data_IF_894103211026
#
_entry.id   IF_894103211026
#
_cell.length_a   1.000
_cell.length_b   1.000
_cell.length_c   1.000
_cell.angle_alpha   90.00
_cell.angle_beta   90.00
_cell.angle_gamma   90.00
#
_symmetry.space_group_name_H-M   'P 1'
#
loop_
_entity.id
_entity.type
_entity.pdbx_description
1 polymer ?
#
# COMPACT_ATOMS: atom_id res chain seq x y z
N UNK A 1 -9.43 2.35 10.16
CA UNK A 1 -9.23 1.02 10.14
C UNK A 1 -9.43 0.77 12.00
N UNK A 2 -9.19 1.49 12.68
CA UNK A 2 -9.08 0.82 13.57
C UNK A 2 -10.43 0.80 14.59
N UNK A 3 -11.36 1.62 14.19
CA UNK A 3 -12.76 1.25 14.15
C UNK A 3 -13.30 0.13 14.51
N UNK A 4 -12.96 -0.51 12.41
CA UNK A 4 -13.46 -1.40 11.98
C UNK A 4 -13.02 -2.56 12.47
N UNK A 5 -11.73 -3.09 13.56
CA UNK A 5 -11.46 -3.68 14.02
C UNK A 5 -11.80 -4.20 15.53
N UNK A 6 -12.88 -3.43 15.45
CA UNK A 6 -13.51 -3.01 17.58
C UNK A 6 -15.26 -3.99 17.20
N UNK A 7 -15.11 -3.72 16.01
CA UNK A 7 -16.52 -4.66 15.63
C UNK A 7 -16.76 -5.85 15.33
N UNK A 8 -15.81 -6.24 14.68
CA UNK A 8 -15.39 -7.52 14.26
C UNK A 8 -14.44 -8.55 15.12
N UNK A 9 -14.70 -9.87 15.17
CA UNK A 9 -13.22 -10.45 15.79
C UNK A 9 -13.15 -11.62 15.18
N UNK A 10 -13.97 -12.56 14.63
CA UNK A 10 -14.11 -13.68 13.68
C UNK A 10 -13.50 -13.27 12.06
N UNK A 11 -14.12 -12.36 12.08
CA UNK A 11 -13.41 -11.56 10.44
C UNK A 11 -13.07 -10.60 10.72
N UNK A 12 -11.92 -10.12 11.34
CA UNK A 12 -11.07 -8.95 11.61
C UNK A 12 -10.57 -8.78 10.08
N UNK A 13 -9.60 -9.37 9.54
CA UNK A 13 -8.99 -9.04 9.12
C UNK A 13 -9.52 -8.79 7.23
N UNK A 14 -10.85 -9.89 7.39
CA UNK A 14 -11.46 -9.68 6.02
C UNK A 14 -11.92 -8.21 5.85
N UNK A 15 -12.48 -7.45 7.13
CA UNK A 15 -13.34 -6.68 7.21
C UNK A 15 -12.31 -5.09 6.86
N UNK A 16 -10.93 -5.39 7.64
CA UNK A 16 -9.62 -4.66 7.47
C UNK A 16 -9.55 -4.80 5.49
N UNK A 17 -9.60 -5.92 5.24
CA UNK A 17 -9.33 -5.68 3.61
C UNK A 17 -10.36 -4.81 2.90
N UNK A 18 -11.46 -5.20 3.38
CA UNK A 18 -12.77 -4.40 2.50
C UNK A 18 -11.99 -2.87 2.71
N UNK A 19 -11.70 -2.71 3.82
CA UNK A 19 -11.63 -1.24 3.63
C UNK A 19 -10.35 -0.52 3.16
N UNK A 20 -9.62 -1.94 2.73
CA UNK A 20 -8.59 -1.80 2.19
C UNK A 20 -8.65 -1.44 0.42
N UNK A 21 -9.80 -1.96 0.31
CA UNK A 21 -10.70 -1.64 -1.32
C UNK A 21 -10.66 -0.56 -1.73
N UNK A 22 -11.27 0.21 -0.55
CA UNK A 22 -10.99 1.81 -1.22
C UNK A 22 -9.86 2.40 -1.89
N UNK A 23 -8.69 2.09 -1.51
CA UNK A 23 -7.19 2.54 -1.89
C UNK A 23 -7.21 2.09 -3.68
N UNK A 24 -7.41 0.95 -3.89
CA UNK A 24 -7.47 0.20 -4.97
C UNK A 24 -8.28 1.03 -6.21
N UNK A 25 -9.57 1.32 -5.65
CA UNK A 25 -11.13 2.13 -6.14
C UNK A 25 -9.98 3.19 -6.34
N UNK A 26 -9.51 4.11 -5.28
CA UNK A 26 -9.09 5.13 -5.58
C UNK A 26 -7.81 5.40 -6.68
N UNK A 27 -6.87 4.48 -6.55
CA UNK A 27 -5.95 4.42 -7.37
C UNK A 27 -5.87 3.61 -8.92
N UNK A 28 -7.57 3.28 -9.34
CA UNK A 28 -7.88 3.04 -10.56
C UNK A 28 -8.69 4.86 -11.18
N UNK A 29 -9.36 5.13 -10.40
CA UNK A 29 -10.33 6.31 -10.62
C UNK A 29 -9.38 7.84 -10.91
N UNK A 30 -8.80 7.85 -9.62
CA UNK A 30 -8.38 9.37 -9.57
C UNK A 30 -6.72 9.02 -10.96
N UNK A 31 -6.21 8.44 -11.50
CA UNK A 31 -5.20 8.36 -12.34
C UNK A 31 -6.27 8.66 -14.09
N UNK A 32 -7.16 7.82 -14.35
CA UNK A 32 -7.91 7.40 -15.09
C UNK A 32 -8.62 9.09 -15.20
N UNK A 33 -9.04 9.17 -14.49
CA UNK A 33 -9.45 11.11 -14.01
C UNK A 33 -8.69 12.01 -14.98
N UNK A 34 -7.48 11.70 -14.20
CA UNK A 34 -6.66 13.11 -14.31
C UNK A 34 -6.14 12.53 -15.77
N UNK A 35 -6.10 11.58 -16.44
CA UNK A 35 -5.79 11.26 -17.74
C UNK A 35 -7.00 11.94 -18.69
N UNK A 36 -7.76 11.86 -18.61
CA UNK A 36 -9.05 12.22 -19.50
C UNK A 36 -9.20 13.78 -19.61
N UNK A 37 -9.12 13.97 -17.90
CA UNK A 37 -9.93 15.74 -17.77
C UNK A 37 -8.55 16.59 -17.71
N UNK A 38 -7.04 15.99 -18.10
CA UNK A 38 -6.62 17.56 -17.79
C UNK A 38 -6.25 17.89 -19.06
N UNK A 39 -6.09 17.28 -19.96
CA UNK A 39 -6.35 17.57 -21.68
C UNK A 39 -7.82 18.54 -22.10
N UNK A 40 -8.96 18.14 -21.40
CA UNK A 40 -10.04 18.98 -22.12
C UNK A 40 -10.45 20.24 -21.11
N UNK A 41 -10.05 20.10 -19.88
CA UNK A 41 -10.48 21.31 -18.86
C UNK A 41 -9.50 21.63 -18.18
N UNK A 42 -7.86 21.44 -18.09
CA UNK A 42 -6.97 21.67 -17.95
C UNK A 42 -6.30 21.08 -16.49
N UNK A 43 -5.70 21.27 -15.80
CA UNK A 43 -4.85 20.86 -14.79
C UNK A 43 -5.15 21.56 -13.52
N UNK A 44 -5.87 22.48 -13.45
CA UNK A 44 -6.52 23.23 -12.14
C UNK A 44 -7.73 22.91 -11.86
N UNK A 45 -8.75 22.60 -12.71
CA UNK A 45 -10.37 21.99 -12.74
C UNK A 45 -10.24 20.45 -12.39
N UNK A 46 -9.10 20.00 -13.16
CA UNK A 46 -9.23 18.66 -13.13
C UNK A 46 -8.65 18.45 -11.15
N UNK A 47 -7.72 19.01 -10.68
CA UNK A 47 -7.89 18.90 -9.06
C UNK A 47 -8.72 19.42 -8.35
N UNK A 48 -9.99 20.24 -8.74
CA UNK A 48 -10.48 20.51 -7.79
C UNK A 48 -12.28 19.71 -8.29
N UNK A 49 -12.36 19.15 -9.21
CA UNK A 49 -13.05 17.90 -9.72
C UNK A 49 -13.00 16.72 -8.63
N UNK A 50 -11.60 16.05 -8.75
CA UNK A 50 -10.64 15.11 -7.87
C UNK A 50 -10.99 15.91 -6.53
N UNK A 51 -11.16 17.00 -5.65
CA UNK A 51 -11.10 17.26 -4.38
C UNK A 51 -12.47 17.53 -4.57
N UNK A 52 -13.73 18.02 -5.19
CA UNK A 52 -14.95 17.75 -4.55
C UNK A 52 -15.06 16.55 -4.62
N UNK A 53 -14.96 15.21 -5.40
CA UNK A 53 -15.07 13.38 -5.12
C UNK A 53 -15.13 13.17 -3.83
N UNK A 54 -13.33 13.69 -2.93
CA UNK A 54 -13.23 12.97 -2.13
C UNK A 54 -14.11 13.99 -0.83
N UNK A 55 -14.08 15.06 -1.22
CA UNK A 55 -15.13 15.79 -0.17
C UNK A 55 -16.37 15.11 0.30
N UNK A 56 -16.68 14.83 -0.99
CA UNK A 56 -18.51 14.61 -0.96
C UNK A 56 -18.49 12.84 -0.68
N UNK A 57 -17.45 11.83 -0.97
CA UNK A 57 -17.37 10.26 -0.34
C UNK A 57 -16.80 10.25 1.26
N UNK A 58 -16.01 11.39 1.66
CA UNK A 58 -15.99 11.95 3.08
C UNK A 58 -17.21 12.45 3.73
N UNK A 59 -17.72 13.11 3.30
CA UNK A 59 -19.23 13.59 3.92
C UNK A 59 -19.91 12.60 4.28
N UNK A 60 -19.77 11.24 3.29
CA UNK A 60 -21.13 10.55 3.35
C UNK A 60 -19.96 9.36 4.64
N UNK A 61 -19.18 9.67 4.74
CA UNK A 61 -18.17 8.96 5.86
C UNK A 61 -18.88 8.92 7.04
N UNK A 62 -18.77 10.54 7.00
CA UNK A 62 -18.73 11.28 8.34
C UNK A 62 -20.66 11.14 8.30
N UNK A 63 -21.08 11.10 8.05
CA UNK A 63 -22.60 11.05 8.00
C UNK A 63 -23.09 9.55 8.70
N UNK A 64 -22.73 8.58 8.53
CA UNK A 64 -22.85 6.90 8.73
C UNK A 64 -21.70 6.60 9.24
N UNK A 65 -20.78 7.25 10.16
CA UNK A 65 -19.39 6.88 10.92
C UNK A 65 -20.04 7.24 12.38
N UNK A 66 -20.34 6.07 13.00
CA UNK A 66 -20.44 5.54 14.36
C UNK A 66 -19.57 5.23 15.70
N UNK A 67 -18.93 5.78 16.78
CA UNK A 67 -18.34 5.18 17.54
C UNK A 67 -18.91 4.09 18.53
N UNK A 68 -18.43 2.69 18.49
CA UNK A 68 -18.60 1.85 19.00
C UNK A 68 -18.81 1.85 21.28
N UNK A 69 -17.39 2.04 20.76
CA UNK A 69 -16.88 2.83 22.32
C UNK A 69 -16.79 4.16 22.34
N UNK A 70 -16.80 3.79 23.98
CA UNK A 70 -16.83 5.70 24.11
C UNK A 70 -15.53 6.01 24.03
N UNK A 71 -15.83 7.46 23.83
CA UNK A 71 -14.06 8.38 23.55
C UNK A 71 -12.96 8.17 24.73
N UNK A 72 -11.67 7.75 24.16
CA UNK A 72 -10.75 7.60 25.21
C UNK A 72 -10.71 9.02 25.64
N UNK A 73 -10.55 9.18 27.03
CA UNK A 73 -10.58 10.23 27.99
C UNK A 73 -9.27 10.53 28.22
N UNK A 74 -8.52 9.50 28.79
CA UNK A 74 -7.05 9.91 29.04
C UNK A 74 -6.37 8.83 28.16
N UNK A 75 -4.69 8.74 28.16
CA UNK A 75 -3.85 8.19 27.82
C UNK A 75 -3.15 8.73 27.20
N UNK A 76 -1.70 8.36 26.94
CA UNK A 76 -0.55 8.77 25.97
C UNK A 76 -0.84 8.09 24.49
N UNK A 77 -0.73 9.57 23.81
CA UNK A 77 -0.39 9.87 22.32
C UNK A 77 0.50 8.24 21.81
N UNK A 78 1.26 7.93 22.45
CA UNK A 78 2.36 6.73 22.06
C UNK A 78 2.64 5.65 23.07
N UNK A 79 2.38 5.01 22.62
CA UNK A 79 2.65 3.77 23.81
C UNK A 79 4.26 3.11 23.70
N UNK A 80 5.34 3.65 24.37
CA UNK A 80 6.45 3.44 24.71
C UNK A 80 6.90 1.90 24.83
N UNK A 81 5.54 1.23 25.83
CA UNK A 81 5.51 0.01 26.01
C UNK A 81 5.77 -0.80 25.04
N UNK A 82 5.08 -0.56 23.82
CA UNK A 82 5.04 -1.45 22.63
C UNK A 82 6.54 -2.02 21.91
N UNK A 83 7.18 -0.73 22.09
CA UNK A 83 8.83 -1.39 21.66
C UNK A 83 9.59 -2.16 22.70
N UNK A 84 8.97 -2.69 23.86
CA UNK A 84 9.67 -3.40 24.61
C UNK A 84 9.25 -4.73 24.51
N UNK A 85 7.97 -5.00 23.29
CA UNK A 85 7.81 -6.31 23.42
C UNK A 85 8.17 -6.56 21.43
N UNK A 86 9.44 -7.42 21.75
CA UNK A 86 10.09 -8.01 20.86
C UNK A 86 9.19 -8.29 19.46
N UNK A 87 8.23 -8.94 19.35
CA UNK A 87 7.02 -9.32 18.26
C UNK A 87 6.78 -8.13 17.65
N UNK A 88 6.44 -6.69 18.25
CA UNK A 88 5.74 -5.67 17.66
C UNK A 88 6.92 -5.12 17.15
N UNK A 89 7.87 -4.57 17.67
CA UNK A 89 9.40 -3.82 17.20
C UNK A 89 9.57 -4.41 16.13
N UNK A 90 10.11 -5.86 15.66
CA UNK A 90 10.52 -6.90 14.70
C UNK A 90 9.70 -6.59 13.35
N UNK A 91 8.04 -6.51 14.07
CA UNK A 91 7.36 -6.70 12.73
C UNK A 91 7.11 -5.02 12.01
N UNK A 92 7.74 -4.06 13.10
CA UNK A 92 7.26 -2.57 12.12
C UNK A 92 8.55 -2.59 11.76
N UNK A 93 9.74 -3.18 12.04
CA UNK A 93 11.36 -3.21 11.71
C UNK A 93 10.56 -3.62 9.96
N UNK A 94 10.41 -4.82 10.04
CA UNK A 94 9.79 -5.66 8.66
C UNK A 94 9.09 -4.88 7.85
N UNK A 95 8.14 -4.20 8.43
CA UNK A 95 7.18 -3.60 7.64
C UNK A 95 7.78 -1.91 7.34
N UNK A 96 8.96 -1.45 7.85
CA UNK A 96 10.11 -0.35 7.11
C UNK A 96 10.17 -0.91 5.98
N UNK A 97 11.25 -1.70 6.65
CA UNK A 97 12.55 -2.69 4.84
C UNK A 97 11.25 -2.73 3.99
N UNK A 98 10.46 -2.93 4.10
CA UNK A 98 9.50 -4.08 2.91
C UNK A 98 8.69 -2.72 2.43
N UNK A 99 8.43 -1.82 2.78
CA UNK A 99 7.35 -0.66 2.20
C UNK A 99 8.61 0.61 2.15
N UNK A 100 10.09 0.51 2.44
CA UNK A 100 10.75 1.55 1.61
C UNK A 100 10.98 0.72 0.47
N UNK A 101 11.27 -0.85 0.06
CA UNK A 101 11.54 -1.22 -1.29
C UNK A 101 9.74 -1.03 -2.31
N UNK A 102 8.78 -1.18 -1.13
CA UNK A 102 7.58 -1.85 -2.29
C UNK A 102 6.81 -0.53 -2.97
N UNK A 103 6.96 0.83 -2.68
CA UNK A 103 6.78 1.94 -3.87
C UNK A 103 7.52 2.06 -4.52
N UNK A 104 8.93 1.35 -4.70
CA UNK A 104 10.06 2.24 -5.50
C UNK A 104 9.37 1.17 -7.26
N UNK A 105 8.63 0.55 -7.07
CA UNK A 105 8.55 -0.22 -8.12
C UNK A 105 7.05 0.55 -8.47
N UNK A 106 6.14 0.84 -7.79
CA UNK A 106 4.78 1.29 -8.07
C UNK A 106 5.55 3.62 -8.82
N UNK A 107 6.84 3.58 -8.11
CA UNK A 107 6.52 4.74 -8.65
C UNK A 107 8.01 4.66 -10.00
N UNK A 108 8.89 4.05 -10.03
CA UNK A 108 9.97 3.86 -11.39
C UNK A 108 9.42 2.79 -12.58
N UNK A 109 7.96 1.84 -12.30
CA UNK A 109 8.27 0.71 -13.57
C UNK A 109 7.31 1.74 -14.64
N UNK A 110 6.91 2.77 -14.51
CA UNK A 110 7.03 3.59 -15.71
C UNK A 110 7.03 4.40 -16.40
N UNK A 111 8.71 4.63 -15.28
CA UNK A 111 9.50 5.39 -16.36
C UNK A 111 10.84 4.54 -16.82
N UNK A 112 11.14 3.25 -15.68
CA UNK A 112 11.52 2.19 -16.87
C UNK A 112 11.52 1.52 -17.58
N UNK A 113 10.07 1.66 -17.99
CA UNK A 113 9.02 1.23 -19.25
C UNK A 113 9.17 2.35 -20.50
N UNK A 114 9.43 3.63 -19.96
CA UNK A 114 9.69 4.67 -21.14
C UNK A 114 11.21 4.78 -21.23
N UNK A 115 11.98 5.03 -20.28
CA UNK A 115 13.85 5.22 -20.49
C UNK A 115 13.83 3.69 -21.14
N UNK A 116 13.65 2.26 -20.59
CA UNK A 116 14.85 1.49 -21.19
C UNK A 116 13.84 0.26 -22.30
N UNK A 117 12.58 0.55 -22.40
CA UNK A 117 11.69 -0.06 -23.09
C UNK A 117 11.13 0.53 -24.00
N UNK A 118 11.32 2.06 -24.39
CA UNK A 118 10.65 2.93 -25.24
C UNK A 118 8.97 2.56 -25.41
N UNK A 119 8.58 2.41 -24.19
CA UNK A 119 7.12 2.30 -24.81
C UNK A 119 6.17 3.41 -24.45
N UNK A 120 5.21 3.75 -24.73
CA UNK A 120 4.09 5.08 -24.84
C UNK A 120 4.09 5.75 -23.31
N UNK A 121 3.57 6.61 -23.24
CA UNK A 121 3.14 7.20 -22.14
C UNK A 121 1.93 6.63 -21.67
N UNK A 122 1.02 5.99 -22.31
CA UNK A 122 -0.34 5.09 -22.21
C UNK A 122 0.17 3.98 -21.84
N UNK A 123 0.68 3.29 -22.13
CA UNK A 123 1.43 1.82 -21.77
C UNK A 123 2.13 1.44 -20.56
N UNK A 124 2.85 3.16 -20.18
CA UNK A 124 3.77 2.73 -18.70
C UNK A 124 2.57 3.60 -17.81
N UNK A 125 1.26 3.90 -18.47
CA UNK A 125 -0.15 4.30 -17.51
C UNK A 125 -0.58 2.89 -17.18
N UNK A 126 -0.90 2.30 -18.43
CA UNK A 126 -1.66 0.81 -18.25
C UNK A 126 -0.76 -0.38 -17.17
N UNK A 127 0.52 -0.02 -17.28
CA UNK A 127 1.40 -0.89 -16.06
C UNK A 127 1.00 -0.66 -14.53
N UNK A 128 0.78 0.74 -14.62
CA UNK A 128 0.77 0.82 -13.18
C UNK A 128 -0.83 0.48 -13.20
N UNK A 129 -1.77 0.45 -13.89
CA UNK A 129 -3.26 0.13 -13.60
C UNK A 129 -3.49 -1.31 -13.49
N UNK A 130 -2.44 -2.08 -14.46
CA UNK A 130 -2.06 -3.60 -14.07
C UNK A 130 -2.04 -3.94 -12.55
N UNK A 131 -1.03 -3.34 -12.21
CA UNK A 131 -0.82 -3.55 -10.68
C UNK A 131 -1.78 -3.41 -9.79
N UNK A 132 -2.43 -2.19 -10.17
CA UNK A 132 -3.67 -1.95 -8.98
C UNK A 132 -4.46 -2.62 -9.21
N UNK A 133 -5.22 -2.65 -10.65
CA UNK A 133 -6.42 -4.19 -11.22
C UNK A 133 -6.27 -5.27 -10.23
N UNK A 134 -4.92 -5.58 -10.69
CA UNK A 134 -4.52 -7.38 -9.96
C UNK A 134 -4.70 -7.39 -8.49
N UNK A 135 -4.42 -6.01 -8.21
CA UNK A 135 -4.57 -6.38 -6.50
C UNK A 135 -5.77 -6.41 -6.23
N UNK A 136 -6.61 -5.95 -6.85
CA UNK A 136 -8.42 -5.65 -5.99
C UNK A 136 -8.76 -7.13 -5.63
N UNK A 137 -8.34 -8.35 -5.91
CA UNK A 137 -8.85 -9.76 -5.73
C UNK A 137 -7.62 -9.99 -4.42
N UNK A 138 -6.63 -9.54 -4.99
CA UNK A 138 -5.49 -10.34 -3.83
C UNK A 138 -5.34 -9.02 -2.27
N UNK A 139 -5.89 -8.15 -2.56
CA UNK A 139 -6.68 -6.97 -0.62
C UNK A 139 -7.59 -8.34 -0.18
N UNK A 140 -8.66 -8.98 -0.84
CA UNK A 140 -8.89 -9.67 -0.21
C UNK A 140 -8.49 -11.06 0.33
N UNK A 141 -8.45 -11.89 -0.62
CA UNK A 141 -7.87 -13.42 -0.52
C UNK A 141 -6.83 -13.39 0.50
N UNK A 142 -6.04 -12.40 0.77
CA UNK A 142 -5.14 -12.80 1.95
C UNK A 142 -5.49 -12.62 3.50
N UNK A 143 -6.29 -11.88 3.54
CA UNK A 143 -7.04 -11.39 4.34
C UNK A 143 -8.25 -12.28 4.94
N UNK A 144 -8.89 -12.93 4.28
CA UNK A 144 -9.93 -13.86 4.11
C UNK A 144 -9.01 -15.50 4.76
N UNK A 145 -8.00 -15.26 4.25
CA UNK A 145 -6.49 -16.25 4.38
C UNK A 145 -5.93 -16.23 6.30
N UNK A 146 -6.12 -14.98 6.54
CA UNK A 146 -5.58 -14.62 7.51
C UNK A 146 -6.36 -14.86 8.57
N UNK A 147 -7.45 -14.83 7.99
CA UNK A 147 -8.55 -15.22 9.97
C UNK A 147 -8.72 -16.47 9.83
N UNK A 148 -7.98 -17.34 8.93
CA UNK A 148 -7.97 -18.88 9.23
C UNK A 148 -6.61 -19.32 9.74
N UNK A 149 -5.70 -18.76 9.31
CA UNK A 149 -4.03 -19.39 9.30
C UNK A 149 -3.60 -18.61 9.95
N UNK A 150 -3.92 -17.38 10.73
CA UNK A 150 -3.50 -16.27 11.19
C UNK A 150 -2.60 -15.00 10.29
N UNK A 151 -2.87 -14.00 10.73
CA UNK A 151 -1.89 -12.97 9.77
C UNK A 151 -0.72 -12.60 9.48
N UNK A 152 0.47 -13.50 10.28
CA UNK A 152 1.78 -13.21 10.50
C UNK A 152 2.55 -14.39 9.00
N UNK A 153 1.46 -15.43 9.39
CA UNK A 153 1.45 -16.44 8.52
C UNK A 153 1.20 -16.77 7.21
N UNK A 154 0.52 -15.90 7.13
CA UNK A 154 -0.27 -15.26 5.53
C UNK A 154 0.24 -14.34 4.93
N UNK A 155 1.27 -13.20 5.69
CA UNK A 155 1.73 -11.84 4.91
C UNK A 155 2.98 -12.22 4.43
N UNK A 156 3.72 -13.42 5.20
CA UNK A 156 5.54 -14.38 4.84
C UNK A 156 5.66 -14.56 3.60
N UNK A 157 4.54 -15.96 3.15
CA UNK A 157 4.89 -15.77 1.62
C UNK A 157 4.28 -15.17 0.58
N UNK A 158 3.58 -13.55 0.87
CA UNK A 158 3.47 -12.35 0.27
C UNK A 158 4.11 -11.84 0.13
N UNK A 159 5.39 -11.31 1.16
CA UNK A 159 6.66 -10.86 1.14
C UNK A 159 7.56 -11.22 0.69
N UNK A 160 7.96 -12.51 0.55
CA UNK A 160 9.34 -13.36 -0.06
C UNK A 160 8.48 -13.83 -2.01
N UNK A 161 7.21 -13.93 -2.18
CA UNK A 161 7.30 -13.25 -3.49
C UNK A 161 7.77 -11.80 -4.02
N UNK A 162 7.17 -11.14 -3.24
CA UNK A 162 7.36 -9.57 -3.53
C UNK A 162 9.06 -9.23 -3.51
N UNK A 163 9.84 -9.98 -2.70
CA UNK A 163 11.55 -10.02 -2.62
C UNK A 163 12.19 -10.41 -3.59
N UNK A 164 11.23 -12.21 -4.37
CA UNK A 164 12.38 -12.49 -5.45
C UNK A 164 11.73 -11.74 -6.66
N UNK A 165 10.30 -11.09 -6.76
CA UNK A 165 10.23 -10.46 -8.15
C UNK A 165 10.75 -9.11 -8.45
N UNK A 166 11.16 -8.16 -7.12
CA UNK A 166 12.35 -7.41 -7.42
C UNK A 166 13.29 -7.59 -7.50
N UNK A 167 14.45 -8.85 -7.35
CA UNK A 167 15.26 -9.29 -7.97
C UNK A 167 14.92 -9.51 -9.38
N UNK A 168 13.69 -10.12 -9.99
CA UNK A 168 13.34 -10.92 -10.85
C UNK A 168 13.24 -9.82 -11.80
N UNK A 169 12.73 -8.63 -11.48
CA UNK A 169 12.88 -7.11 -12.41
C UNK A 169 14.21 -7.01 -12.83
N UNK A 170 15.34 -7.08 -12.61
CA UNK A 170 16.88 -6.99 -13.29
C UNK A 170 16.44 -7.47 -14.59
N UNK A 171 16.21 -8.82 -14.78
CA UNK A 171 15.41 -9.79 -15.88
C UNK A 171 14.63 -9.43 -16.80
N UNK A 172 13.94 -8.40 -16.51
CA UNK A 172 13.13 -8.03 -17.36
C UNK A 172 13.51 -6.79 -18.18
N UNK A 173 13.31 -7.37 -20.05
CA UNK A 173 14.29 -7.01 -20.86
C UNK A 173 12.93 -6.99 -21.95
N UNK A 174 11.84 -6.52 -22.27
CA UNK A 174 10.46 -7.10 -23.11
C UNK A 174 9.23 -6.14 -22.40
N UNK A 175 8.67 -5.60 -23.17
CA UNK A 175 7.28 -5.14 -23.02
C UNK A 175 6.38 -6.11 -21.92
N UNK A 176 6.40 -7.53 -22.73
CA UNK A 176 5.51 -8.43 -22.13
C UNK A 176 5.99 -9.10 -20.86
N UNK A 177 7.22 -9.13 -20.64
CA UNK A 177 7.86 -10.09 -19.56
C UNK A 177 7.35 -8.64 -18.06
N UNK A 178 7.62 -7.08 -18.28
CA UNK A 178 7.51 -6.40 -17.76
C UNK A 178 5.97 -6.17 -17.42
N UNK A 179 4.97 -6.43 -17.96
CA UNK A 179 3.75 -6.89 -17.72
C UNK A 179 2.96 -8.06 -16.91
N UNK A 180 3.99 -8.73 -16.90
CA UNK A 180 4.65 -9.99 -15.95
C UNK A 180 4.60 -9.67 -14.52
N UNK A 181 5.43 -9.53 -14.74
CA UNK A 181 6.21 -9.05 -13.39
C UNK A 181 4.82 -7.57 -12.58
N UNK A 182 4.29 -6.58 -13.60
CA UNK A 182 3.44 -5.72 -12.73
C UNK A 182 2.04 -6.89 -12.26
N UNK A 183 2.07 -7.69 -12.96
CA UNK A 183 0.70 -8.67 -12.54
C UNK A 183 1.26 -8.57 -11.24
N UNK A 184 2.34 -10.10 -11.39
CA UNK A 184 2.46 -10.82 -10.16
C UNK A 184 3.16 -10.15 -8.49
N UNK A 185 3.81 -8.81 -8.82
CA UNK A 185 4.04 -7.58 -8.25
C UNK A 185 3.12 -7.62 -7.65
N UNK A 186 1.99 -6.78 -8.40
CA UNK A 186 0.77 -6.00 -8.01
C UNK A 186 -0.16 -7.02 -7.52
N UNK A 187 -0.39 -8.44 -7.60
CA UNK A 187 -0.58 -9.45 -6.20
C UNK A 187 -0.12 -9.80 -4.79
N UNK A 188 0.98 -9.59 -5.32
CA UNK A 188 1.90 -9.55 -3.72
C UNK A 188 1.79 -8.46 -2.82
N UNK A 189 1.90 -7.47 -3.83
CA UNK A 189 2.55 -6.01 -3.17
C UNK A 189 0.55 -5.50 -2.49
N UNK A 190 -0.51 -5.46 -3.11
CA UNK A 190 -1.81 -5.59 -2.65
C UNK A 190 -1.55 -6.01 -1.34
N UNK A 191 -1.22 -8.00 -1.46
CA UNK A 191 -1.74 -8.53 -0.17
C UNK A 191 -1.40 -7.97 0.95
N UNK A 192 -0.03 -7.69 1.07
CA UNK A 192 0.75 -7.24 2.58
C UNK A 192 0.12 -5.79 2.55
N UNK A 193 0.13 -4.64 1.42
CA UNK A 193 -0.69 -3.38 1.88
C UNK A 193 -1.89 -3.64 2.57
N UNK A 194 -2.94 -4.27 2.35
CA UNK A 194 -3.94 -4.76 3.01
C UNK A 194 -3.89 -5.48 4.36
N UNK A 195 -3.01 -6.50 4.58
CA UNK A 195 -2.95 -7.28 5.38
C UNK A 195 -1.96 -7.00 6.72
N UNK A 196 -1.00 -5.22 5.85
CA UNK A 196 -0.52 -4.51 7.24
C UNK A 196 -1.11 -4.31 8.27
N UNK A 197 -2.46 -3.44 8.30
CA UNK A 197 -3.14 -3.00 9.54
C UNK A 197 -3.55 -4.37 10.41
N UNK A 198 -3.74 -5.36 9.59
CA UNK A 198 -4.93 -6.82 10.08
C UNK A 198 -3.83 -7.21 10.82
N UNK A 199 -2.63 -7.21 10.87
CA UNK A 199 -1.61 -8.27 11.43
C UNK A 199 -0.75 -6.96 12.63
N UNK A 200 -0.94 -5.98 12.17
CA UNK A 200 -0.67 -5.32 13.51
C UNK A 200 -1.85 -5.07 14.32
N UNK A 201 -2.80 -5.32 13.72
CA UNK A 201 -4.19 -5.61 15.01
C UNK A 201 -4.27 -6.68 15.46
N UNK A 202 -3.38 -7.81 14.82
CA UNK A 202 -3.63 -9.26 15.75
C UNK A 202 -2.11 -9.06 16.73
N UNK A 203 -1.74 -8.66 16.28
CA UNK A 203 -0.25 -8.23 17.54
C UNK A 203 -0.77 -7.64 18.70
N UNK A 204 -1.61 -6.86 18.35
CA UNK A 204 -2.27 -6.30 20.18
C UNK A 204 -3.78 -6.98 20.31
N UNK A 205 -3.21 -7.04 22.12
CA UNK A 205 -4.05 -7.77 22.48
C UNK A 205 -5.21 -7.09 23.61
N UNK A 206 -4.84 -5.53 23.68
CA UNK A 206 -5.05 -4.50 24.38
C UNK A 206 -6.13 -3.40 23.50
N UNK A 207 -7.48 -4.05 23.01
CA UNK A 207 -8.66 -3.52 21.82
C UNK A 207 -8.37 -1.36 22.21
N UNK A 208 -8.03 -1.33 23.60
CA UNK A 208 -7.91 0.14 23.89
C UNK A 208 -6.85 0.74 23.22
N UNK A 209 -5.61 0.00 23.26
CA UNK A 209 -4.23 0.48 22.75
C UNK A 209 -4.29 0.40 20.93
N UNK A 210 -4.92 -0.61 20.13
CA UNK A 210 -5.21 -0.55 19.05
C UNK A 210 -4.99 0.84 18.36
N UNK A 211 -5.67 1.31 18.27
CA UNK A 211 -5.16 3.06 17.70
C UNK A 211 -3.92 3.19 17.37
N UNK A 212 -3.49 3.15 19.33
CA UNK A 212 -2.01 4.01 19.02
C UNK A 212 -1.23 3.41 18.55
N UNK A 213 -1.15 2.02 18.89
CA UNK A 213 -0.56 1.20 18.14
C UNK A 213 -0.45 1.39 16.34
N UNK A 214 -2.30 0.95 16.10
CA UNK A 214 -1.79 1.32 14.65
C UNK A 214 -1.54 2.91 14.18
N UNK A 215 -1.49 3.91 14.87
CA UNK A 215 -0.77 5.13 14.54
C UNK A 215 0.69 5.38 14.26
N UNK A 216 1.25 4.45 15.04
CA UNK A 216 2.68 4.69 15.25
C UNK A 216 3.28 3.27 14.41
N UNK A 217 2.31 2.07 13.93
CA UNK A 217 2.69 1.85 12.77
C UNK A 217 2.96 2.09 11.54
N UNK A 218 2.27 2.86 11.49
CA UNK A 218 1.87 3.80 10.05
C UNK A 218 3.01 5.30 10.36
N UNK A 219 3.47 5.61 10.91
CA UNK A 219 3.93 6.48 11.27
C UNK A 219 5.05 6.46 11.13
N UNK A 220 5.63 5.03 11.29
CA UNK A 220 7.28 3.84 10.73
C UNK A 220 7.10 3.90 9.67
N UNK A 221 6.22 3.21 8.65
CA UNK A 221 5.80 3.13 7.55
C UNK A 221 5.80 4.56 6.56
N UNK A 222 4.91 5.25 7.27
CA UNK A 222 5.50 6.48 6.39
C UNK A 222 6.52 7.62 6.13
N UNK A 223 7.69 7.05 6.86
CA UNK A 223 8.98 7.65 7.19
C UNK A 223 9.72 6.93 5.90
N UNK A 224 9.27 5.57 5.64
CA UNK A 224 10.06 4.32 5.11
C UNK A 224 9.30 4.91 3.30
N UNK A 225 7.82 5.13 3.36
CA UNK A 225 6.90 5.54 1.78
C UNK A 225 7.69 6.86 1.72
N UNK A 226 8.35 7.97 2.43
CA UNK A 226 8.46 9.00 1.83
C UNK A 226 10.19 9.25 1.57
N UNK A 227 11.34 7.94 2.25
CA UNK A 227 12.17 8.14 2.31
C UNK A 227 12.62 7.03 1.07
N UNK A 228 12.12 5.89 0.30
CA UNK A 228 12.48 5.52 -0.47
C UNK A 228 12.47 5.60 -1.63
N UNK A 229 11.65 6.30 -2.45
CA UNK A 229 11.55 6.24 -3.94
C UNK A 229 12.14 7.90 -4.22
N UNK A 230 12.72 9.14 -3.00
CA UNK A 230 13.89 9.74 -3.61
C UNK A 230 15.27 8.91 -3.46
N UNK A 231 15.53 7.99 -2.30
CA UNK A 231 16.69 7.45 -2.60
C UNK A 231 16.91 6.58 -3.89
N UNK A 232 16.01 5.83 -3.96
CA UNK A 232 16.04 4.96 -5.37
C UNK A 232 16.76 6.04 -6.68
N UNK A 233 15.55 7.25 -7.07
CA UNK A 233 16.05 8.21 -7.53
C UNK A 233 17.21 9.20 -7.70
N UNK A 234 18.06 8.67 -6.33
CA UNK A 234 18.94 9.44 -6.37
C UNK A 234 20.28 8.70 -6.88
N UNK A 235 19.89 7.28 -6.53
CA UNK A 235 20.76 6.12 -7.32
C UNK A 235 20.73 5.71 -8.58
N UNK A 236 19.44 6.00 -9.28
CA UNK A 236 19.74 5.90 -10.58
C UNK A 236 20.31 7.16 -11.26
N UNK A 237 20.07 8.34 -10.85
CA UNK A 237 20.95 9.78 -11.27
C UNK A 237 22.71 9.29 -11.03
N UNK A 238 22.90 8.90 -9.84
CA UNK A 238 24.52 8.74 -9.87
C UNK A 238 25.05 7.76 -10.88
N UNK A 239 24.30 6.69 -11.61
CA UNK A 239 24.68 5.81 -12.35
C UNK A 239 23.99 6.09 -13.84
N UNK A 240 23.89 7.88 -14.43
CA UNK A 240 23.57 7.92 -15.94
C UNK A 240 22.01 7.34 -16.34
N UNK A 241 20.97 7.20 -15.06
CA UNK A 241 19.89 6.33 -16.00
C UNK A 241 20.10 4.91 -15.58
N UNK A 242 21.14 4.13 -14.81
CA UNK A 242 20.85 2.63 -14.76
C UNK A 242 19.99 2.66 -13.78
N UNK A 243 18.98 1.60 -13.58
CA UNK A 243 17.83 0.85 -12.92
C UNK A 243 18.72 0.07 -12.07
N UNK A 244 19.63 -0.77 -12.14
CA UNK A 244 20.35 -1.89 -11.41
C UNK A 244 20.61 -1.82 -10.00
N UNK A 245 21.22 -0.68 -9.59
CA UNK A 245 21.50 -0.18 -8.43
C UNK A 245 20.06 0.15 -7.25
N UNK A 246 19.15 0.32 -7.84
CA UNK A 246 18.01 0.46 -7.23
C UNK A 246 16.60 -0.39 -7.05
N UNK A 247 17.51 -1.46 -7.89
CA UNK A 247 16.71 -2.39 -8.18
C UNK A 247 17.07 -3.79 -7.01
N UNK A 248 18.46 -3.66 -6.79
CA UNK A 248 19.41 -4.64 -5.86
C UNK A 248 18.89 -3.96 -4.28
#
# INVERSE_FOLDING_TARGET
MSLASTYFQKKRSLVLGIGALGSCTGGVVFPILAQQLIPRIGFPWTVRIIGFIMLATNAVTIAFYRTRLPPRRSGPIVELSAFREPIYVLYCLAAFMFFWGLYFAFFYVGSYARDWLEMSYQDSVNLLLTMVCVGFIWRLLPNWLADRFGALNVILPFTFVCSVMMYGWIGVNSQGTLYVFAAIYGCGSAGIQSMFPATLASLTTDLSKAGVRMGMGFSIVSFACLTGPPLAGALINQRDGDYLYAQM
#
